data_IF_867940011417
#
_entry.id   IF_867940011417
#
_cell.length_a   1.000
_cell.length_b   1.000
_cell.length_c   1.000
_cell.angle_alpha   90.00
_cell.angle_beta   90.00
_cell.angle_gamma   90.00
#
_symmetry.space_group_name_H-M   'P 1'
#
loop_
_entity.id
_entity.type
_entity.pdbx_description
1 polymer ?
#
# COMPACT_ATOMS: atom_id res chain seq x y z
N UNK A 1 20.63 -33.49 39.97
CA UNK A 1 19.52 -33.12 39.58
C UNK A 1 20.20 -32.39 38.58
N UNK A 2 20.01 -32.39 37.35
CA UNK A 2 20.04 -32.16 36.21
C UNK A 2 18.80 -30.93 35.42
N UNK A 3 19.85 -29.86 35.14
CA UNK A 3 18.59 -28.95 34.58
C UNK A 3 18.15 -28.66 33.25
N UNK A 4 16.54 -29.14 33.15
CA UNK A 4 16.07 -29.54 31.86
C UNK A 4 16.52 -27.75 31.19
N UNK A 5 17.65 -28.14 30.17
CA UNK A 5 17.77 -26.66 29.33
C UNK A 5 16.77 -26.80 28.46
N UNK A 6 15.50 -26.31 28.39
CA UNK A 6 14.69 -25.53 27.64
C UNK A 6 15.10 -25.23 26.34
N UNK A 7 15.32 -26.48 24.96
CA UNK A 7 15.42 -25.87 23.63
C UNK A 7 14.33 -24.55 23.82
N UNK A 8 14.76 -23.13 23.85
CA UNK A 8 14.34 -22.11 23.11
C UNK A 8 14.86 -22.05 21.96
N UNK A 9 13.56 -22.90 20.90
CA UNK A 9 13.97 -22.52 19.88
C UNK A 9 14.18 -21.46 19.18
N UNK A 10 14.64 -20.57 18.97
CA UNK A 10 14.94 -18.85 18.09
C UNK A 10 14.27 -19.06 17.70
N UNK A 11 12.80 -18.57 17.56
CA UNK A 11 11.81 -18.56 16.42
C UNK A 11 12.32 -17.47 14.99
N UNK A 12 12.35 -17.98 14.28
CA UNK A 12 12.94 -17.48 13.16
C UNK A 12 11.70 -16.38 12.68
N UNK A 13 12.19 -14.94 12.47
CA UNK A 13 10.99 -14.50 12.20
C UNK A 13 11.30 -13.13 10.98
N UNK A 14 10.37 -13.47 10.35
CA UNK A 14 10.71 -11.79 8.91
C UNK A 14 10.12 -11.20 9.24
N UNK A 15 10.83 -9.71 9.68
CA UNK A 15 10.31 -8.78 9.87
C UNK A 15 10.12 -7.56 8.59
N UNK A 16 9.01 -6.86 8.49
CA UNK A 16 8.44 -5.85 7.16
C UNK A 16 8.16 -4.66 7.72
N UNK A 17 8.85 -4.24 6.97
CA UNK A 17 8.59 -2.44 6.92
C UNK A 17 7.46 -2.81 5.58
N UNK A 18 6.54 -1.64 5.90
CA UNK A 18 5.94 -1.12 5.12
C UNK A 18 5.45 0.56 4.73
N UNK A 19 5.63 0.97 4.19
CA UNK A 19 5.29 2.72 3.49
C UNK A 19 3.92 2.63 2.86
N UNK A 20 3.16 2.80 3.20
CA UNK A 20 1.59 3.31 2.67
C UNK A 20 1.42 4.58 2.60
N UNK A 21 2.15 5.34 1.46
CA UNK A 21 2.45 6.62 1.44
C UNK A 21 1.10 7.58 0.61
N UNK A 22 1.35 8.68 0.50
CA UNK A 22 -0.20 9.42 -0.26
C UNK A 22 -0.01 8.98 -1.83
N UNK A 23 1.09 8.80 -2.70
CA UNK A 23 1.59 9.07 -3.83
C UNK A 23 2.07 7.43 -4.17
N UNK A 24 3.01 7.05 -3.64
CA UNK A 24 3.85 5.69 -3.64
C UNK A 24 4.13 4.94 -2.59
N UNK A 25 4.08 3.46 -2.28
CA UNK A 25 3.88 3.35 -1.20
C UNK A 25 5.20 1.83 -1.37
N UNK A 26 6.20 0.97 -0.36
CA UNK A 26 7.00 0.56 -0.38
C UNK A 26 7.43 -0.60 0.65
N UNK A 27 7.97 -1.57 0.41
CA UNK A 27 8.08 -2.64 1.05
C UNK A 27 9.81 -3.18 1.12
N UNK A 28 9.93 -3.50 2.37
CA UNK A 28 11.45 -3.74 2.89
C UNK A 28 11.33 -5.13 3.83
N UNK A 29 11.72 -6.16 3.89
CA UNK A 29 12.06 -6.81 4.96
C UNK A 29 13.31 -7.05 5.33
N UNK A 30 13.66 -7.85 6.26
CA UNK A 30 14.67 -8.69 7.11
C UNK A 30 14.16 -9.59 7.68
N UNK A 31 15.56 -10.73 8.00
CA UNK A 31 15.04 -11.90 8.88
C UNK A 31 16.43 -11.64 10.19
N UNK A 32 15.64 -11.90 11.33
CA UNK A 32 16.09 -12.22 12.81
C UNK A 32 17.66 -12.72 12.85
N UNK A 33 17.70 -13.45 11.77
CA UNK A 33 19.19 -14.31 12.30
C UNK A 33 20.23 -12.91 11.81
N UNK A 34 19.76 -11.78 10.85
CA UNK A 34 20.08 -10.30 10.45
C UNK A 34 20.50 -9.29 11.50
N UNK A 35 21.73 -8.41 11.27
CA UNK A 35 21.63 -7.47 12.01
C UNK A 35 22.14 -6.08 11.51
N UNK A 36 22.68 -6.55 10.02
CA UNK A 36 22.91 -4.84 9.56
C UNK A 36 22.13 -4.49 8.86
N UNK A 37 21.98 -3.10 8.90
CA UNK A 37 21.32 -2.16 7.87
C UNK A 37 21.49 -2.57 6.26
N UNK A 38 22.28 -3.06 5.90
CA UNK A 38 22.34 -3.70 5.01
C UNK A 38 21.83 -4.96 4.02
N UNK A 39 21.15 -5.65 5.16
CA UNK A 39 21.08 -6.55 5.06
C UNK A 39 19.51 -6.80 4.84
N UNK A 40 18.88 -5.42 4.63
CA UNK A 40 17.23 -5.13 4.72
C UNK A 40 17.40 -4.92 3.05
N UNK A 41 16.40 -6.28 2.96
CA UNK A 41 15.50 -6.01 0.97
C UNK A 41 14.62 -5.03 1.06
N UNK A 42 14.85 -4.28 -0.14
CA UNK A 42 13.70 -3.73 -0.86
C UNK A 42 13.16 -4.10 -1.68
N UNK A 43 11.73 -4.43 -2.00
CA UNK A 43 10.94 -4.94 -3.03
C UNK A 43 11.06 -3.88 -4.37
N UNK A 44 11.13 -4.45 -5.07
CA UNK A 44 11.91 -3.48 -6.08
C UNK A 44 10.98 -3.77 -8.14
N UNK A 45 10.62 -5.01 -7.34
CA UNK A 45 9.74 -6.03 -8.66
C UNK A 45 8.33 -5.45 -8.37
N UNK A 46 7.62 -5.64 -9.61
CA UNK A 46 6.01 -4.99 -8.74
C UNK A 46 5.18 -5.32 -10.20
N UNK A 47 4.10 -5.74 -10.27
CA UNK A 47 2.95 -6.10 -10.71
C UNK A 47 3.19 -5.27 -11.77
N UNK A 48 2.99 -5.32 -12.88
CA UNK A 48 2.52 -4.39 -13.81
C UNK A 48 3.30 -3.44 -14.51
N UNK A 49 4.61 -3.79 -14.22
CA UNK A 49 5.87 -2.85 -14.30
C UNK A 49 7.03 -3.61 -14.73
N UNK A 50 7.56 -3.12 -15.93
CA UNK A 50 8.95 -4.03 -16.39
C UNK A 50 10.02 -3.48 -15.82
N UNK A 51 10.54 -2.21 -15.57
CA UNK A 51 11.52 -1.58 -15.16
C UNK A 51 11.67 -2.01 -13.06
N UNK A 52 12.49 -2.35 -12.69
CA UNK A 52 12.67 -2.30 -11.25
C UNK A 52 12.75 -0.67 -10.33
N UNK A 53 11.88 -0.56 -9.66
CA UNK A 53 11.37 0.34 -9.14
C UNK A 53 10.94 0.34 -7.21
N UNK A 54 11.74 1.02 -6.35
CA UNK A 54 11.81 0.62 -4.90
C UNK A 54 10.39 1.29 -4.60
N UNK A 55 9.61 1.44 -5.40
CA UNK A 55 7.99 1.80 -4.59
C UNK A 55 7.02 1.45 -5.74
N UNK A 56 5.82 1.41 -5.75
CA UNK A 56 4.95 1.36 -6.42
C UNK A 56 3.49 2.36 -6.23
N UNK A 57 2.73 2.94 -7.11
CA UNK A 57 1.80 3.99 -6.83
C UNK A 57 0.87 3.34 -6.05
N UNK A 58 0.45 4.53 -5.22
CA UNK A 58 -0.95 4.00 -4.03
C UNK A 58 -2.03 4.32 -4.59
N UNK A 59 -2.53 3.26 -5.23
CA UNK A 59 -3.85 3.83 -6.05
C UNK A 59 -4.44 1.99 -6.23
N UNK A 60 -5.83 1.89 -5.98
CA UNK A 60 -6.81 0.70 -6.79
C UNK A 60 -7.66 0.56 -7.47
N UNK A 61 -7.74 -0.03 -8.23
CA UNK A 61 -8.39 0.01 -8.88
C UNK A 61 -9.48 -1.38 -8.80
N UNK A 62 -11.15 -1.11 -7.95
CA UNK A 62 -11.90 -2.35 -8.14
C UNK A 62 -12.32 -2.58 -9.26
N UNK A 63 -12.64 -3.88 -9.64
CA UNK A 63 -13.36 -4.95 -10.55
C UNK A 63 -14.64 -4.67 -10.67
N UNK A 64 -15.26 -4.22 -9.25
CA UNK A 64 -17.13 -3.84 -9.21
C UNK A 64 -16.73 -2.79 -10.41
N UNK A 65 -16.34 -1.85 -10.10
CA UNK A 65 -16.39 -0.27 -10.99
C UNK A 65 -15.83 -0.77 -12.05
N UNK A 66 -14.60 -1.88 -12.69
CA UNK A 66 -14.32 -1.62 -14.03
C UNK A 66 -14.48 -3.40 -14.85
N UNK A 67 -15.93 -3.33 -15.63
CA UNK A 67 -16.27 -4.86 -15.88
C UNK A 67 -15.26 -5.60 -16.77
N UNK A 68 -14.11 -4.44 -17.44
CA UNK A 68 -13.65 -5.40 -17.66
C UNK A 68 -12.22 -5.98 -17.47
N UNK A 69 -11.83 -6.03 -16.32
CA UNK A 69 -11.01 -6.78 -15.28
C UNK A 69 -11.79 -7.53 -14.43
N UNK A 70 -10.96 -8.65 -14.61
CA UNK A 70 -11.55 -10.04 -13.40
C UNK A 70 -11.52 -9.70 -12.06
N UNK A 71 -10.12 -9.27 -11.72
CA UNK A 71 -9.89 -8.94 -10.37
C UNK A 71 -8.88 -7.53 -10.34
N UNK A 72 -8.88 -7.07 -8.65
CA UNK A 72 -8.49 -5.27 -8.82
C UNK A 72 -7.20 -5.45 -9.19
N UNK A 73 -6.96 -3.81 -9.34
CA UNK A 73 -5.81 -3.74 -9.47
C UNK A 73 -5.14 -2.59 -9.47
N UNK A 74 -3.62 -2.82 -8.86
CA UNK A 74 -3.56 -2.17 -7.99
C UNK A 74 -1.95 -1.52 -8.45
N UNK A 75 -1.30 -0.47 -7.77
CA UNK A 75 0.26 0.14 -8.34
C UNK A 75 0.23 0.32 -9.87
N UNK A 76 1.46 0.07 -10.30
CA UNK A 76 1.26 0.07 -11.46
C UNK A 76 0.33 -0.60 -12.39
N UNK A 77 -0.86 -1.49 -12.00
CA UNK A 77 -1.86 -2.38 -13.28
C UNK A 77 -2.65 -1.23 -12.86
N UNK A 78 -2.84 -0.15 -12.17
CA UNK A 78 -4.06 0.47 -12.51
C UNK A 78 -4.03 1.76 -12.78
N UNK A 79 -3.92 1.43 -14.08
CA UNK A 79 -3.55 2.69 -15.29
C UNK A 79 -4.56 3.35 -15.75
N UNK A 80 -4.24 4.58 -16.49
CA UNK A 80 -5.39 5.77 -16.63
C UNK A 80 -7.15 5.59 -17.29
N UNK A 81 -7.00 4.13 -17.52
CA UNK A 81 -8.23 3.59 -18.40
C UNK A 81 -9.25 3.21 -17.36
N UNK A 82 -9.17 2.94 -16.22
CA UNK A 82 -9.91 2.11 -15.25
C UNK A 82 -9.90 3.49 -14.16
N UNK A 83 -11.44 3.14 -13.48
CA UNK A 83 -11.49 4.15 -12.96
C UNK A 83 -10.93 2.90 -11.42
N UNK A 84 -10.48 4.52 -10.45
CA UNK A 84 -9.54 3.92 -9.41
C UNK A 84 -9.20 4.71 -8.76
N UNK A 85 -8.77 4.88 -6.97
CA UNK A 85 -8.57 5.71 -5.93
C UNK A 85 -7.20 6.32 -5.61
N UNK A 86 -6.99 7.28 -5.70
CA UNK A 86 -5.71 7.57 -5.12
C UNK A 86 -5.75 8.80 -4.35
N UNK A 87 -4.82 9.26 -3.43
CA UNK A 87 -4.21 9.68 -2.31
C UNK A 87 -5.27 9.65 -1.00
N UNK A 88 -5.64 8.15 -0.78
CA UNK A 88 -6.29 8.13 -0.39
C UNK A 88 -6.23 7.59 1.45
N UNK A 89 -4.75 7.57 1.63
CA UNK A 89 -3.94 8.05 2.63
C UNK A 89 -4.44 9.55 3.58
N UNK A 90 -4.62 10.43 2.89
CA UNK A 90 -5.27 12.01 3.17
C UNK A 90 -7.17 11.77 3.67
N UNK A 91 -7.68 10.82 3.42
CA UNK A 91 -8.62 10.81 4.32
C UNK A 91 -8.81 9.90 5.32
N UNK A 92 -7.99 9.27 5.76
CA UNK A 92 -7.82 8.37 6.65
C UNK A 92 -7.96 9.00 8.02
N UNK A 93 -7.85 10.45 8.12
CA UNK A 93 -8.10 11.60 8.90
C UNK A 93 -9.23 12.36 8.96
N UNK A 94 -10.21 11.87 9.17
CA UNK A 94 -11.95 12.54 9.25
C UNK A 94 -11.72 13.82 9.88
N UNK A 95 -10.97 14.52 10.68
CA UNK A 95 -10.78 15.36 11.72
C UNK A 95 -9.57 16.60 11.12
N UNK A 96 -8.68 15.97 9.78
CA UNK A 96 -7.49 16.98 9.42
C UNK A 96 -8.76 18.11 8.96
N UNK A 97 -8.48 19.30 9.63
CA UNK A 97 -9.10 20.90 9.39
C UNK A 97 -8.33 21.58 8.13
N UNK A 98 -9.15 21.76 6.96
CA UNK A 98 -9.02 21.95 5.97
C UNK A 98 -8.15 23.43 6.29
N UNK A 99 -6.90 23.42 6.12
CA UNK A 99 -6.00 24.72 6.15
C UNK A 99 -5.99 25.76 5.43
N UNK A 100 -5.61 26.80 5.59
CA UNK A 100 -5.84 28.16 5.55
C UNK A 100 -4.82 27.46 3.09
N UNK A 101 -4.14 26.89 3.50
CA UNK A 101 -3.25 26.44 2.53
C UNK A 101 -4.06 25.30 0.97
N UNK A 102 -4.78 24.91 1.73
CA UNK A 102 -5.37 23.61 0.82
C UNK A 102 -6.35 24.03 -0.50
N UNK A 103 -5.86 23.58 -1.83
CA UNK A 103 -6.57 23.69 -2.61
C UNK A 103 -7.22 22.98 -2.42
N UNK A 104 -8.58 24.04 -2.91
CA UNK A 104 -9.98 23.85 -3.42
C UNK A 104 -9.71 23.15 -4.69
N UNK A 105 -9.20 23.75 -5.45
CA UNK A 105 -9.54 22.82 -7.01
C UNK A 105 -8.45 21.24 -7.06
N UNK A 106 -8.15 20.45 -5.71
CA UNK A 106 -8.11 19.19 -5.72
C UNK A 106 -8.77 18.82 -5.41
N UNK A 107 -9.91 18.82 -4.98
CA UNK A 107 -11.30 18.40 -4.50
C UNK A 107 -11.97 18.42 -6.40
N UNK A 108 -11.55 19.19 -7.21
CA UNK A 108 -11.86 19.11 -8.68
C UNK A 108 -11.94 18.71 -9.58
N UNK A 109 -10.03 18.23 -9.40
CA UNK A 109 -9.57 17.44 -9.86
C UNK A 109 -9.79 15.51 -9.59
N UNK A 110 -10.81 15.46 -8.92
CA UNK A 110 -11.54 14.14 -8.79
C UNK A 110 -12.45 13.73 -9.66
N UNK A 111 -12.82 13.98 -11.26
CA UNK A 111 -12.53 13.50 -11.73
C UNK A 111 -12.17 12.20 -12.63
N UNK A 112 -10.88 12.23 -12.12
CA UNK A 112 -9.90 10.81 -12.39
C UNK A 112 -9.52 10.15 -10.70
N UNK A 113 -10.75 10.28 -9.78
CA UNK A 113 -10.29 9.36 -8.75
C UNK A 113 -9.46 9.93 -7.56
N UNK A 114 -8.51 10.90 -7.67
CA UNK A 114 -7.85 11.19 -6.26
C UNK A 114 -9.01 11.98 -5.45
N UNK A 115 -8.74 11.95 -4.27
CA UNK A 115 -9.35 12.21 -3.08
C UNK A 115 -10.89 11.79 -2.71
N UNK A 116 -11.02 10.57 -3.99
CA UNK A 116 -12.62 10.11 -3.92
C UNK A 116 -12.46 8.57 -2.97
N UNK A 117 -13.50 7.91 -2.88
CA UNK A 117 -13.76 7.29 -1.83
C UNK A 117 -14.87 6.14 -3.03
N UNK A 118 -15.05 4.92 -3.42
CA UNK A 118 -15.43 4.03 -3.65
C UNK A 118 -17.18 4.28 -3.01
N UNK A 119 -18.28 4.09 -3.69
CA UNK A 119 -19.27 3.85 -2.48
C UNK A 119 -19.65 3.06 -1.50
N UNK A 120 -18.81 1.78 -1.49
CA UNK A 120 -18.75 0.44 -0.89
C UNK A 120 -17.94 0.87 -0.15
N UNK A 121 -16.78 1.55 -0.05
CA UNK A 121 -15.61 1.36 1.25
C UNK A 121 -15.21 2.69 1.38
N UNK A 122 -14.95 3.33 3.08
CA UNK A 122 -14.52 3.75 3.47
C UNK A 122 -12.44 4.07 3.35
N UNK A 123 -12.10 5.02 3.85
CA UNK A 123 -10.75 5.40 3.58
C UNK A 123 -10.01 4.06 3.97
N UNK A 124 -10.34 3.59 5.49
CA UNK A 124 -9.63 2.72 6.43
C UNK A 124 -9.76 1.34 5.71
N UNK A 125 -10.64 1.02 4.71
CA UNK A 125 -11.22 -0.20 3.93
C UNK A 125 -10.36 -0.21 2.46
N UNK A 126 -10.47 0.87 1.96
CA UNK A 126 -9.22 1.09 0.77
C UNK A 126 -8.06 1.32 0.73
N UNK A 127 -7.87 1.84 1.99
CA UNK A 127 -5.97 1.34 2.42
C UNK A 127 -5.51 -0.51 3.11
N UNK A 128 -6.73 -0.82 3.54
CA UNK A 128 -7.17 -2.29 3.69
C UNK A 128 -6.66 -3.40 2.40
N UNK A 129 -7.75 -2.62 1.75
CA UNK A 129 -7.94 -3.16 0.62
C UNK A 129 -6.67 -3.38 -0.22
N UNK A 130 -5.45 -2.15 -0.53
CA UNK A 130 -4.86 -1.96 -1.16
C UNK A 130 -3.26 -2.87 -0.15
N UNK A 131 -3.24 -2.90 1.00
CA UNK A 131 -2.30 -3.60 1.86
C UNK A 131 -2.46 -5.34 1.63
N UNK A 132 -3.90 -5.12 1.23
CA UNK A 132 -3.92 -6.95 0.78
C UNK A 132 -3.17 -7.67 -0.78
N UNK A 133 -3.95 -6.61 -1.33
CA UNK A 133 -3.09 -6.34 -3.07
C UNK A 133 -1.43 -6.88 -2.50
N UNK A 134 -0.73 -5.94 -1.68
CA UNK A 134 0.42 -5.83 -1.85
C UNK A 134 1.04 -7.44 -1.44
N UNK A 135 0.41 -8.07 -0.36
CA UNK A 135 0.56 -9.52 -0.25
C UNK A 135 -0.15 -10.48 -1.07
N UNK A 136 -0.62 -10.77 -2.14
CA UNK A 136 -0.94 -11.65 -2.65
C UNK A 136 0.08 -12.26 -3.58
#
# INVERSE_FOLDING_TARGET
MAASTSNISTQHKLIVGIDYGTTFSGVSYVTTDKSGSDDIKIITSWPGEQASSSKTPTRIAYARENPLIQDNRWGFQAHSKLISYSWTKLLLDNNAKVGEHDDPTLSQMAGSGILKLPSFREAAGVCEDFLHEVYT
#
